data_IF_094081978631
#
_entry.id   IF_094081978631
#
_cell.length_a   1.000
_cell.length_b   1.000
_cell.length_c   1.000
_cell.angle_alpha   90.00
_cell.angle_beta   90.00
_cell.angle_gamma   90.00
#
_symmetry.space_group_name_H-M   'P 1'
#
loop_
_entity.id
_entity.type
_entity.pdbx_description
1 polymer ?
#
# COMPACT_ATOMS: atom_id res chain seq x y z
N UNK A 1 11.82 20.77 -9.19
CA UNK A 1 13.20 18.91 -9.40
C UNK A 1 13.90 19.60 -8.33
N UNK A 2 14.47 18.27 -7.70
CA UNK A 2 15.84 18.40 -7.11
C UNK A 2 16.79 18.39 -7.87
N UNK A 3 17.87 19.16 -7.20
CA UNK A 3 19.24 19.15 -7.75
C UNK A 3 20.32 17.87 -7.53
N UNK A 4 21.01 17.72 -8.14
CA UNK A 4 22.50 16.66 -8.15
C UNK A 4 22.94 16.36 -6.54
N UNK A 5 22.81 17.80 -5.84
CA UNK A 5 22.99 18.08 -4.56
C UNK A 5 22.20 17.49 -3.35
N UNK A 6 21.00 17.21 -4.34
CA UNK A 6 20.13 17.07 -3.36
C UNK A 6 19.25 15.72 -3.02
N UNK A 7 20.06 14.68 -3.83
CA UNK A 7 19.51 13.33 -4.44
C UNK A 7 20.34 12.48 -3.15
N UNK A 8 20.52 13.01 -1.95
CA UNK A 8 20.70 12.07 -0.83
C UNK A 8 20.11 12.36 0.14
N UNK A 9 19.26 11.54 0.81
CA UNK A 9 19.29 12.11 2.23
C UNK A 9 19.30 11.09 3.27
N UNK A 10 19.90 11.77 4.43
CA UNK A 10 21.01 11.33 5.39
C UNK A 10 20.10 11.45 6.75
N UNK A 11 20.68 11.39 7.63
CA UNK A 11 19.60 11.06 8.98
C UNK A 11 20.11 12.38 9.89
N UNK A 12 21.27 13.37 9.51
CA UNK A 12 21.92 14.24 9.89
C UNK A 12 21.05 15.06 10.23
N UNK A 13 19.75 15.87 9.46
CA UNK A 13 18.94 16.30 9.85
C UNK A 13 17.66 16.06 8.88
N UNK A 14 16.52 16.14 9.68
CA UNK A 14 15.51 16.24 8.75
C UNK A 14 15.29 17.05 7.76
N UNK A 15 14.13 16.49 6.71
CA UNK A 15 13.56 17.10 5.85
C UNK A 15 12.46 17.55 5.64
N UNK A 16 11.97 19.43 5.11
CA UNK A 16 11.15 19.24 5.39
C UNK A 16 10.29 19.38 3.52
N UNK A 17 9.13 19.31 2.96
CA UNK A 17 9.16 19.32 1.54
C UNK A 17 8.04 20.11 1.67
N UNK A 18 7.71 21.38 1.26
CA UNK A 18 6.64 22.11 0.51
C UNK A 18 6.43 22.08 -1.22
N UNK A 19 5.12 21.75 -1.10
CA UNK A 19 4.80 21.59 -2.31
C UNK A 19 5.04 19.91 -3.32
N UNK A 20 5.72 19.59 -4.19
CA UNK A 20 6.18 18.43 -4.87
C UNK A 20 7.69 18.42 -4.86
N UNK A 21 8.38 17.87 -4.41
CA UNK A 21 9.80 17.13 -4.39
C UNK A 21 10.41 16.35 -5.92
N UNK A 22 10.92 16.65 -6.99
CA UNK A 22 10.26 15.70 -7.96
C UNK A 22 12.19 15.67 -8.16
N UNK A 23 11.62 13.94 -8.24
CA UNK A 23 12.93 13.47 -8.84
C UNK A 23 13.09 13.62 -10.79
N UNK A 24 14.11 13.99 -11.18
CA UNK A 24 13.96 14.80 -12.77
C UNK A 24 14.41 13.12 -13.07
N UNK A 25 13.89 13.16 -14.61
CA UNK A 25 14.64 11.85 -15.41
C UNK A 25 16.11 11.39 -15.24
N UNK A 26 16.29 10.24 -15.47
CA UNK A 26 17.63 9.93 -15.32
C UNK A 26 18.59 9.76 -13.47
N UNK A 27 17.62 10.28 -12.79
CA UNK A 27 18.10 10.27 -11.52
C UNK A 27 17.73 9.48 -10.61
N UNK A 28 17.99 9.47 -9.38
CA UNK A 28 17.72 8.39 -8.16
C UNK A 28 17.57 9.25 -7.08
N UNK A 29 16.92 9.29 -6.34
CA UNK A 29 16.95 9.61 -4.80
C UNK A 29 17.15 8.54 -3.96
N UNK A 30 18.11 8.57 -3.25
CA UNK A 30 18.63 7.81 -1.83
C UNK A 30 17.93 8.36 -1.14
N UNK A 31 17.84 7.55 -0.16
CA UNK A 31 17.26 8.12 1.61
C UNK A 31 17.89 6.86 1.97
N UNK A 32 18.65 7.17 3.22
CA UNK A 32 19.84 6.06 4.08
C UNK A 32 19.05 6.03 5.16
N UNK A 33 19.29 5.06 6.19
CA UNK A 33 19.00 4.93 7.27
C UNK A 33 18.46 6.23 7.86
N UNK A 34 17.06 6.01 8.51
CA UNK A 34 17.01 6.89 9.97
C UNK A 34 17.45 8.20 9.23
N UNK A 35 16.86 8.44 7.99
CA UNK A 35 16.30 9.78 7.61
C UNK A 35 14.84 10.40 8.04
N UNK A 36 14.33 11.53 7.99
CA UNK A 36 12.91 11.70 8.56
C UNK A 36 12.69 12.79 7.41
N UNK A 37 11.78 12.34 7.13
CA UNK A 37 10.94 13.34 5.80
C UNK A 37 9.82 13.44 5.96
N UNK A 38 9.58 14.93 6.57
CA UNK A 38 8.39 15.46 6.63
C UNK A 38 7.73 16.77 5.60
N UNK A 39 6.18 16.33 5.52
CA UNK A 39 5.38 17.00 4.35
C UNK A 39 4.62 17.91 5.02
N UNK A 40 4.41 18.97 4.27
CA UNK A 40 3.94 19.94 4.51
C UNK A 40 2.26 19.75 3.62
N UNK A 41 1.56 20.80 4.24
CA UNK A 41 -0.09 20.51 3.54
C UNK A 41 0.27 20.54 2.05
N UNK A 42 -0.28 19.47 1.02
CA UNK A 42 -0.66 19.38 -0.22
C UNK A 42 0.85 19.33 -0.97
N UNK A 43 2.27 18.43 -0.06
CA UNK A 43 2.96 18.22 -0.35
C UNK A 43 3.25 16.75 -0.90
N UNK A 44 4.17 16.33 -1.37
CA UNK A 44 4.56 15.22 -2.08
C UNK A 44 5.90 14.57 -2.30
N UNK A 45 6.04 13.96 -2.82
CA UNK A 45 7.29 13.11 -3.17
C UNK A 45 6.87 12.29 -4.87
N UNK A 46 7.73 13.20 -5.91
CA UNK A 46 7.23 12.82 -7.01
C UNK A 46 8.32 12.12 -8.20
N UNK A 47 8.08 10.72 -8.14
CA UNK A 47 9.49 10.22 -8.79
C UNK A 47 9.11 9.90 -10.70
N UNK A 48 9.32 10.72 -11.21
CA UNK A 48 9.26 11.35 -12.98
C UNK A 48 10.22 9.82 -13.64
N UNK A 49 9.41 9.88 -14.78
CA UNK A 49 9.93 8.66 -15.62
C UNK A 49 11.15 8.88 -16.31
N UNK A 50 11.93 7.67 -16.01
CA UNK A 50 12.89 7.21 -16.08
C UNK A 50 13.84 7.27 -14.95
N UNK A 51 12.93 8.20 -13.78
CA UNK A 51 13.66 8.75 -12.06
C UNK A 51 13.60 6.78 -11.51
N UNK A 52 14.37 7.07 -10.56
CA UNK A 52 13.78 6.19 -9.33
C UNK A 52 14.17 6.65 -8.14
N UNK A 53 13.42 5.68 -7.02
CA UNK A 53 13.34 6.33 -5.69
C UNK A 53 14.15 4.88 -4.65
N UNK A 54 15.35 5.16 -4.19
CA UNK A 54 15.79 4.12 -3.27
C UNK A 54 15.69 4.36 -1.65
N UNK A 55 14.45 3.94 -0.79
CA UNK A 55 14.96 3.99 0.69
C UNK A 55 15.87 2.85 1.14
N UNK A 56 16.34 3.73 1.81
CA UNK A 56 17.01 2.16 2.30
C UNK A 56 17.62 2.09 4.05
N UNK A 57 16.49 2.38 4.76
CA UNK A 57 16.40 1.81 5.60
C UNK A 57 16.79 0.57 6.55
N UNK A 58 16.79 0.47 7.75
CA UNK A 58 17.48 -1.35 8.48
C UNK A 58 16.78 -1.27 9.83
N UNK A 59 16.94 -2.51 10.36
CA UNK A 59 16.27 -2.83 11.70
C UNK A 59 16.05 -1.59 12.52
N UNK A 60 15.43 -1.03 13.16
CA UNK A 60 15.71 -0.59 14.50
C UNK A 60 15.79 -1.55 15.73
N UNK A 61 16.84 -0.89 16.44
CA UNK A 61 16.33 -1.53 17.85
C UNK A 61 15.49 -1.51 18.71
N UNK A 62 15.12 -0.10 18.55
CA UNK A 62 13.63 0.23 19.71
C UNK A 62 12.74 0.17 18.63
N UNK A 63 11.83 -0.56 18.95
CA UNK A 63 10.48 -0.79 17.77
C UNK A 63 9.90 0.91 18.14
N UNK A 64 9.76 1.54 18.89
CA UNK A 64 9.38 3.00 19.07
C UNK A 64 10.08 4.33 18.74
N UNK A 65 11.58 3.92 19.13
CA UNK A 65 11.63 5.06 18.33
C UNK A 65 12.10 4.90 16.93
N UNK A 66 12.17 4.11 15.90
CA UNK A 66 12.24 3.44 14.96
C UNK A 66 13.25 4.07 14.49
N UNK A 67 14.74 4.04 14.95
CA UNK A 67 15.88 4.65 14.73
C UNK A 67 16.50 4.91 13.56
N UNK A 68 16.68 3.38 12.98
CA UNK A 68 17.41 3.07 11.63
C UNK A 68 16.25 2.98 10.79
N UNK A 69 14.81 3.08 10.80
CA UNK A 69 13.82 3.04 9.71
C UNK A 69 13.63 4.65 9.07
N UNK A 70 13.17 4.69 7.30
CA UNK A 70 13.05 5.68 7.54
C UNK A 70 11.63 6.39 7.51
N UNK A 71 11.60 7.49 7.75
CA UNK A 71 10.20 7.85 7.93
C UNK A 71 9.62 9.00 7.54
N UNK A 72 8.40 8.82 6.71
CA UNK A 72 6.97 9.48 6.13
C UNK A 72 6.29 9.89 6.82
N UNK A 73 5.97 11.73 6.74
CA UNK A 73 4.98 11.74 7.92
C UNK A 73 4.38 13.70 7.56
N UNK A 74 3.83 13.76 7.93
CA UNK A 74 3.27 14.98 8.13
C UNK A 74 4.28 16.04 9.14
N UNK A 75 4.37 17.17 8.60
CA UNK A 75 5.17 18.55 9.39
C UNK A 75 4.83 18.78 10.41
N UNK A 76 3.41 18.44 10.84
CA UNK A 76 3.02 19.05 12.49
C UNK A 76 2.77 17.77 13.13
N UNK A 77 4.18 18.17 14.04
CA UNK A 77 4.72 17.48 15.20
C UNK A 77 4.09 17.41 16.80
N UNK A 78 3.11 18.21 16.55
CA UNK A 78 2.82 18.30 18.09
C UNK A 78 1.67 16.97 18.44
N UNK A 79 1.68 16.43 18.80
CA UNK A 79 0.98 15.29 19.56
C UNK A 79 -0.58 14.90 19.28
N UNK A 80 -1.45 15.90 19.22
CA UNK A 80 -2.48 15.95 18.26
C UNK A 80 -3.08 15.71 17.05
N UNK A 81 -1.49 15.65 16.22
CA UNK A 81 -1.79 15.34 14.50
C UNK A 81 -1.21 14.14 14.58
N UNK A 82 0.00 13.58 15.61
CA UNK A 82 0.49 11.92 15.30
C UNK A 82 -0.05 11.22 14.57
N UNK A 83 -1.69 11.41 14.63
CA UNK A 83 -2.83 10.37 13.92
C UNK A 83 -3.53 10.23 13.07
N UNK A 84 -3.47 12.10 12.87
CA UNK A 84 -4.35 12.80 12.08
C UNK A 84 -3.45 12.41 10.55
N UNK A 85 -4.43 11.54 9.78
CA UNK A 85 -4.29 11.35 8.56
C UNK A 85 -4.70 12.32 7.46
N UNK A 86 -4.04 12.11 6.32
CA UNK A 86 -4.01 13.20 5.04
C UNK A 86 -3.70 14.95 5.04
N UNK A 87 -2.44 14.54 6.19
CA UNK A 87 -1.93 15.75 6.12
C UNK A 87 -1.11 16.03 4.74
N UNK A 88 -0.63 14.70 4.08
CA UNK A 88 0.21 15.46 3.10
C UNK A 88 -0.25 14.31 2.06
N UNK A 89 0.07 14.63 0.57
CA UNK A 89 -0.72 13.80 -0.34
C UNK A 89 -0.15 12.86 -0.38
N UNK A 90 0.99 12.66 -1.11
CA UNK A 90 1.70 10.48 -1.57
C UNK A 90 2.91 10.49 -1.61
N UNK A 91 3.71 9.62 -1.94
CA UNK A 91 4.70 9.32 -2.73
C UNK A 91 4.38 8.73 -3.75
N UNK A 92 4.29 9.76 -5.17
CA UNK A 92 4.08 8.76 -6.33
C UNK A 92 4.85 8.67 -7.39
N UNK A 93 5.11 7.47 -7.78
CA UNK A 93 5.89 6.68 -9.03
C UNK A 93 4.95 6.42 -9.62
N UNK A 94 5.47 8.07 -10.93
CA UNK A 94 4.44 8.43 -12.12
C UNK A 94 4.67 6.95 -13.39
N UNK A 95 4.37 7.10 -14.04
CA UNK A 95 4.41 6.20 -15.17
C UNK A 95 5.55 6.53 -15.97
N UNK A 96 6.39 5.32 -16.10
CA UNK A 96 7.76 5.22 -16.48
C UNK A 96 8.86 5.66 -15.30
N UNK A 97 8.82 5.87 -14.38
CA UNK A 97 9.61 5.43 -13.23
C UNK A 97 9.74 3.91 -12.88
N UNK A 98 11.14 4.17 -12.81
CA UNK A 98 11.82 3.02 -12.71
C UNK A 98 12.96 2.35 -11.38
N UNK A 99 12.67 1.35 -10.95
CA UNK A 99 13.24 0.68 -9.95
C UNK A 99 13.38 0.81 -8.82
N UNK A 100 11.65 1.24 -8.35
CA UNK A 100 11.48 1.99 -7.37
C UNK A 100 11.48 0.96 -6.09
N UNK A 101 12.69 1.29 -4.98
CA UNK A 101 12.61 0.27 -3.95
C UNK A 101 12.59 1.11 -2.73
N UNK A 102 11.68 0.33 -1.32
CA UNK A 102 11.21 1.22 -0.31
C UNK A 102 11.70 -0.27 0.57
N UNK A 103 12.76 -0.17 1.91
CA UNK A 103 12.94 -0.79 2.31
C UNK A 103 13.12 -0.38 3.80
N UNK A 104 12.61 -1.45 5.20
CA UNK A 104 12.42 -0.80 6.18
C UNK A 104 12.01 0.73 6.79
N UNK A 105 10.99 1.22 6.09
CA UNK A 105 10.04 2.48 5.59
C UNK A 105 8.53 2.08 7.02
N UNK A 106 8.48 3.61 7.38
CA UNK A 106 7.18 4.05 7.99
C UNK A 106 6.67 5.15 7.08
N UNK A 107 5.60 4.66 6.53
CA UNK A 107 4.99 5.65 5.89
C UNK A 107 3.36 6.27 6.63
N UNK A 108 3.35 7.48 6.99
CA UNK A 108 1.74 7.16 7.55
C UNK A 108 0.91 9.42 7.41
N UNK A 109 0.15 8.91 7.88
CA UNK A 109 -0.27 10.15 7.95
C UNK A 109 -0.82 11.19 6.69
N UNK A 110 -0.85 11.04 5.18
CA UNK A 110 -0.71 11.47 3.58
C UNK A 110 -2.10 10.70 3.50
N UNK A 111 -2.81 11.52 2.41
CA UNK A 111 -3.78 11.42 1.97
C UNK A 111 -3.68 9.99 1.03
N UNK A 112 -2.50 9.28 0.24
CA UNK A 112 -2.51 8.17 -0.16
C UNK A 112 -0.75 8.08 0.08
N UNK A 113 -0.07 6.57 0.98
CA UNK A 113 1.17 6.59 1.14
C UNK A 113 1.80 6.30 -0.10
N UNK A 114 1.42 5.15 -0.76
CA UNK A 114 2.24 5.45 -2.27
C UNK A 114 1.36 5.03 -3.28
N UNK A 115 1.19 5.86 -4.34
CA UNK A 115 0.75 6.03 -5.74
C UNK A 115 1.53 5.40 -6.47
N UNK A 116 0.64 4.27 -7.06
CA UNK A 116 2.19 3.69 -8.14
C UNK A 116 1.59 3.50 -10.00
N UNK A 117 1.86 4.54 -10.54
CA UNK A 117 1.00 4.01 -12.10
C UNK A 117 1.54 3.87 -13.09
N UNK A 118 1.21 2.84 -14.00
CA UNK A 118 2.22 2.35 -15.54
C UNK A 118 2.95 1.03 -15.11
N UNK A 119 3.33 0.76 -16.78
CA UNK A 119 4.38 -0.05 -16.66
C UNK A 119 4.30 -1.56 -15.66
N UNK A 120 3.27 -2.06 -15.84
CA UNK A 120 2.63 -3.32 -15.32
C UNK A 120 3.50 -4.53 -15.87
N UNK A 121 3.92 -4.54 -16.96
CA UNK A 121 5.36 -5.43 -17.67
C UNK A 121 6.36 -5.72 -16.82
N UNK A 122 6.77 -4.27 -16.45
CA UNK A 122 8.10 -4.61 -15.66
C UNK A 122 7.97 -4.58 -14.31
N UNK A 123 8.63 -6.55 -13.56
CA UNK A 123 8.75 -6.11 -11.93
C UNK A 123 9.54 -5.79 -11.41
N UNK A 124 10.30 -4.55 -11.97
CA UNK A 124 11.47 -3.97 -11.11
C UNK A 124 10.26 -2.64 -10.99
N UNK A 125 9.12 -2.45 -11.21
CA UNK A 125 8.82 -0.75 -11.10
C UNK A 125 8.50 -0.03 -9.61
N UNK A 126 8.41 -1.44 -9.04
CA UNK A 126 8.39 -1.22 -7.04
C UNK A 126 8.35 -2.59 -6.50
N UNK A 127 9.36 -2.22 -5.64
CA UNK A 127 9.57 -3.31 -4.69
C UNK A 127 9.21 -2.36 -3.49
N UNK A 128 8.49 -3.02 -2.12
CA UNK A 128 8.84 -2.81 -0.72
C UNK A 128 9.04 -4.01 0.18
N UNK A 129 9.55 -3.52 0.75
CA UNK A 129 10.07 -4.79 1.78
C UNK A 129 9.77 -3.98 3.58
N UNK A 130 9.47 -5.09 4.45
CA UNK A 130 9.81 -4.82 5.62
C UNK A 130 9.59 -3.10 6.17
N UNK A 131 7.83 -2.98 6.06
CA UNK A 131 7.87 -1.77 5.76
C UNK A 131 5.95 -1.58 6.78
N UNK A 132 5.78 -0.26 6.62
CA UNK A 132 4.79 -0.20 7.19
C UNK A 132 3.92 1.11 6.82
N UNK A 133 2.77 0.83 6.52
CA UNK A 133 2.06 2.05 5.68
C UNK A 133 0.86 2.42 6.35
N UNK A 134 0.24 3.44 6.98
CA UNK A 134 -0.67 3.46 7.32
C UNK A 134 -1.34 4.58 8.30
N UNK A 135 -2.56 4.88 8.15
CA UNK A 135 -3.38 6.23 9.05
C UNK A 135 -3.31 7.27 7.38
N UNK A 136 -3.93 6.33 6.40
CA UNK A 136 -4.03 7.24 5.13
C UNK A 136 -5.74 7.77 5.04
N UNK A 137 -5.80 9.37 4.41
CA UNK A 137 -7.09 9.29 4.59
C UNK A 137 -8.07 8.75 3.29
N UNK A 138 -7.07 7.77 2.60
CA UNK A 138 -7.81 7.39 0.99
C UNK A 138 -7.04 6.07 1.45
N UNK A 139 -5.71 5.92 0.49
CA UNK A 139 -5.45 4.57 0.19
C UNK A 139 -4.04 4.48 0.75
N UNK A 140 -3.97 3.27 1.26
CA UNK A 140 -2.27 2.96 1.84
C UNK A 140 -1.50 2.87 0.61
N UNK A 141 -1.65 1.90 -0.13
CA UNK A 141 -1.12 1.88 -1.45
C UNK A 141 -1.53 1.59 -2.43
N UNK A 142 -1.72 2.37 -3.57
CA UNK A 142 -2.49 2.35 -4.76
C UNK A 142 -1.79 2.13 -6.06
N UNK A 143 -1.85 0.73 -6.90
CA UNK A 143 -1.41 0.29 -8.13
C UNK A 143 -2.42 0.70 -8.84
N UNK A 144 -2.12 1.58 -10.03
CA UNK A 144 -3.03 1.51 -11.24
C UNK A 144 -2.09 0.97 -12.76
N UNK A 145 -2.39 -0.32 -13.11
CA UNK A 145 -1.95 -0.89 -14.26
C UNK A 145 -0.31 -0.45 -14.24
N UNK A 146 -0.13 -1.43 -12.76
CA UNK A 146 1.33 -1.17 -12.37
C UNK A 146 1.84 -3.14 -12.06
N UNK A 147 3.09 -3.05 -11.72
CA UNK A 147 3.95 -4.05 -11.24
C UNK A 147 4.26 -4.04 -9.86
N UNK A 148 3.95 -4.53 -8.71
CA UNK A 148 3.96 -4.47 -7.42
C UNK A 148 4.78 -5.43 -6.65
N UNK A 149 5.81 -5.65 -6.34
CA UNK A 149 6.53 -6.46 -5.71
C UNK A 149 6.56 -5.86 -3.74
N UNK A 150 5.61 -7.01 -3.08
CA UNK A 150 5.37 -6.84 -1.54
C UNK A 150 6.11 -8.00 -0.90
N UNK A 151 6.99 -7.58 0.33
CA UNK A 151 7.36 -8.99 0.94
C UNK A 151 7.22 -8.09 2.54
N UNK A 152 6.69 -9.06 3.60
CA UNK A 152 6.74 -8.28 5.03
C UNK A 152 6.14 -7.37 5.18
N UNK A 153 4.96 -6.55 4.83
CA UNK A 153 4.74 -5.34 5.09
C UNK A 153 3.57 -5.28 5.85
N UNK A 154 3.29 -4.27 6.43
CA UNK A 154 1.89 -4.04 7.23
C UNK A 154 1.32 -2.68 6.48
N UNK A 155 0.20 -3.02 6.27
CA UNK A 155 -1.03 -2.09 5.68
C UNK A 155 -2.02 -2.35 6.67
N UNK A 156 -2.06 -0.34 7.21
CA UNK A 156 -3.47 -0.31 7.90
C UNK A 156 -4.07 0.65 8.02
N UNK A 157 -5.31 1.06 8.43
CA UNK A 157 -5.61 2.64 9.09
C UNK A 157 -6.03 3.10 7.72
N UNK A 158 -7.00 2.71 6.61
CA UNK A 158 -6.97 3.60 5.52
C UNK A 158 -8.60 4.18 5.28
N UNK A 159 -8.85 5.26 4.86
CA UNK A 159 -10.34 5.94 5.17
C UNK A 159 -11.12 5.24 3.57
N UNK A 160 -10.27 4.50 2.44
CA UNK A 160 -10.66 4.01 1.64
C UNK A 160 -10.29 2.29 1.89
N UNK A 161 -9.41 2.28 1.14
CA UNK A 161 -8.90 0.77 1.01
C UNK A 161 -7.11 0.64 1.44
N UNK A 162 -6.83 -0.45 2.23
CA UNK A 162 -5.53 -0.32 2.74
C UNK A 162 -4.44 -1.04 1.22
N UNK A 163 -4.51 -1.82 0.74
CA UNK A 163 -4.70 -2.12 -0.87
C UNK A 163 -5.61 -2.03 -1.46
N UNK A 164 -4.90 -1.34 -2.77
CA UNK A 164 -5.87 -1.18 -4.29
C UNK A 164 -4.97 -1.75 -5.06
N UNK A 165 -4.92 -2.24 -6.13
CA UNK A 165 -4.90 -2.85 -7.64
C UNK A 165 -6.05 -2.39 -8.66
N UNK A 166 -5.76 -1.46 -8.83
CA UNK A 166 -7.10 -0.84 -10.24
C UNK A 166 -6.65 -1.11 -11.45
N UNK A 167 -7.26 -1.04 -12.32
CA UNK A 167 -7.16 -0.81 -13.96
C UNK A 167 -6.20 -2.04 -14.38
N UNK A 168 -6.09 -3.37 -13.55
CA UNK A 168 -5.52 -4.38 -13.80
C UNK A 168 -3.96 -4.04 -13.22
N UNK A 169 -2.96 -5.10 -13.83
CA UNK A 169 -1.22 -5.13 -13.60
C UNK A 169 -1.11 -6.03 -13.07
N UNK A 170 -0.09 -6.37 -12.18
CA UNK A 170 1.03 -6.92 -11.75
C UNK A 170 0.93 -7.20 -10.17
N UNK A 171 0.77 -8.03 -9.43
CA UNK A 171 1.24 -7.95 -8.04
C UNK A 171 1.57 -9.11 -7.43
N UNK A 172 2.90 -8.94 -6.44
CA UNK A 172 2.91 -10.28 -5.83
C UNK A 172 3.04 -9.74 -4.65
N UNK A 173 2.71 -10.85 -3.23
CA UNK A 173 2.46 -9.79 -1.93
C UNK A 173 2.73 -11.04 -1.43
N UNK A 174 3.75 -11.69 -0.45
CA UNK A 174 4.01 -12.12 0.09
C UNK A 174 4.21 -12.17 1.53
N UNK A 175 3.95 -12.51 2.59
CA UNK A 175 3.89 -12.50 4.05
C UNK A 175 3.55 -11.44 5.09
N UNK A 176 2.33 -10.84 4.64
CA UNK A 176 2.06 -9.04 4.84
C UNK A 176 0.42 -9.58 4.95
N UNK A 177 0.21 -8.10 6.24
CA UNK A 177 -0.90 -8.14 6.91
C UNK A 177 -1.57 -7.21 6.28
N UNK A 178 -2.77 -6.75 5.61
CA UNK A 178 -3.47 -5.78 4.91
C UNK A 178 -4.66 -5.87 5.87
N UNK A 179 -4.37 -4.82 6.71
CA UNK A 179 -5.68 -4.60 7.65
C UNK A 179 -6.40 -3.39 7.54
N UNK A 180 -7.50 -3.10 7.64
CA UNK A 180 -7.72 -1.85 8.04
C UNK A 180 -8.84 -1.33 8.78
N UNK A 181 -8.46 -0.85 9.68
CA UNK A 181 -8.79 -0.73 10.95
C UNK A 181 -9.68 1.05 11.05
N UNK A 182 -9.55 1.24 10.12
CA UNK A 182 -10.41 2.77 10.26
C UNK A 182 -11.40 3.18 10.75
N UNK A 183 -11.70 4.20 11.36
CA UNK A 183 -12.90 4.53 12.45
C UNK A 183 -13.10 6.39 12.03
N UNK A 184 -12.17 6.92 11.61
CA UNK A 184 -12.34 8.61 11.68
C UNK A 184 -14.04 8.54 10.52
N UNK A 185 -14.46 7.81 9.55
CA UNK A 185 -15.48 8.19 9.26
C UNK A 185 -15.83 6.77 8.49
N UNK A 186 -17.17 7.01 7.69
CA UNK A 186 -17.51 6.02 7.01
C UNK A 186 -16.50 5.58 6.13
N UNK A 187 -16.45 4.01 6.19
CA UNK A 187 -15.51 3.33 5.03
C UNK A 187 -16.09 2.76 4.02
N UNK A 188 -16.32 3.22 2.46
CA UNK A 188 -17.01 2.06 1.94
C UNK A 188 -15.99 1.02 1.20
N UNK A 189 -15.00 1.53 1.26
CA UNK A 189 -14.41 0.32 0.21
C UNK A 189 -13.56 -1.10 1.52
N UNK A 190 -13.21 -2.45 0.63
CA UNK A 190 -12.76 -2.82 1.67
C UNK A 190 -10.96 -3.16 1.83
N UNK A 191 -10.77 -3.76 2.94
CA UNK A 191 -9.20 -3.49 3.38
C UNK A 191 -8.13 -3.92 1.85
N UNK A 192 -8.33 -5.15 0.52
CA UNK A 192 -8.37 -4.97 -0.21
C UNK A 192 -9.22 -5.07 -1.62
N UNK A 193 -9.33 -4.25 -2.78
CA UNK A 193 -9.39 -4.05 -3.54
C UNK A 193 -8.86 -4.31 -4.93
N UNK A 194 -9.46 -5.28 -5.85
CA UNK A 194 -8.65 -5.66 -7.01
C UNK A 194 -9.81 -5.46 -7.96
N UNK A 195 -9.40 -5.05 -9.31
CA UNK A 195 -10.22 -4.60 -10.49
C UNK A 195 -9.38 -4.65 -11.98
N UNK A 196 -10.20 -4.55 -13.10
CA UNK A 196 -9.07 -5.08 -14.37
C UNK A 196 -9.87 -3.85 -14.94
N UNK A 197 -10.50 -2.43 -14.56
CA UNK A 197 -11.43 -1.50 -15.28
C UNK A 197 -11.25 -0.16 -14.59
N UNK A 198 -11.50 0.68 -15.32
CA UNK A 198 -11.77 2.23 -14.71
C UNK A 198 -13.05 2.84 -15.50
N UNK A 199 -13.72 3.70 -14.62
CA UNK A 199 -14.78 4.18 -15.42
C UNK A 199 -14.45 5.68 -15.11
N UNK A 200 -14.78 6.42 -16.40
CA UNK A 200 -14.44 8.08 -16.68
C UNK A 200 -16.08 8.82 -16.64
N UNK A 201 -15.81 9.63 -16.64
CA UNK A 201 -16.60 10.55 -16.13
C UNK A 201 -18.21 10.72 -17.01
N UNK A 202 -17.88 10.35 -18.18
CA UNK A 202 -19.10 10.11 -19.24
C UNK A 202 -19.34 8.77 -19.48
N UNK A 203 -19.01 7.85 -18.04
CA UNK A 203 -19.24 6.47 -17.93
C UNK A 203 -18.81 5.28 -18.70
N UNK A 204 -17.68 6.10 -20.03
CA UNK A 204 -17.23 5.29 -20.53
C UNK A 204 -16.11 3.69 -19.77
N UNK A 205 -16.28 2.71 -19.48
CA UNK A 205 -15.19 1.89 -19.22
C UNK A 205 -13.99 1.27 -20.43
N UNK A 206 -13.15 1.48 -19.61
CA UNK A 206 -11.58 1.03 -19.68
C UNK A 206 -11.06 0.11 -19.22
N UNK A 207 -11.03 -1.00 -20.07
CA UNK A 207 -10.66 -2.58 -19.13
C UNK A 207 -8.51 -2.07 -19.44
N UNK A 208 -8.02 -3.01 -18.44
CA UNK A 208 -6.60 -3.45 -18.80
C UNK A 208 -6.16 -4.60 -17.59
N UNK A 209 -6.11 -6.02 -18.74
CA UNK A 209 -5.81 -7.16 -17.95
C UNK A 209 -4.95 -6.78 -16.21
N UNK A 210 -5.83 -7.49 -15.70
CA UNK A 210 -4.64 -7.88 -14.12
C UNK A 210 -4.59 -9.26 -14.61
N UNK A 211 -3.05 -9.17 -15.21
CA UNK A 211 -2.37 -10.39 -15.72
C UNK A 211 -1.85 -11.25 -14.27
N UNK A 212 -1.87 -10.98 -12.92
CA UNK A 212 -1.40 -11.82 -11.70
C UNK A 212 -2.30 -10.48 -10.72
N UNK A 213 -2.37 -11.52 -9.32
CA UNK A 213 -2.47 -11.08 -8.42
C UNK A 213 -2.34 -11.85 -7.27
N UNK A 214 -0.71 -12.22 -6.98
CA UNK A 214 -0.72 -13.33 -6.11
C UNK A 214 -0.50 -13.03 -4.68
N UNK A 215 -1.28 -13.28 -3.28
CA UNK A 215 -1.15 -13.18 -1.99
C UNK A 215 -0.71 -14.61 -1.31
N UNK A 216 -0.05 -14.97 -1.11
CA UNK A 216 0.80 -15.66 0.26
C UNK A 216 1.06 -15.01 1.33
N UNK A 217 0.55 -16.34 2.45
CA UNK A 217 0.54 -16.22 3.56
C UNK A 217 0.86 -14.43 3.91
N UNK A 218 -0.47 -14.26 3.77
CA UNK A 218 -1.04 -12.89 3.84
C UNK A 218 -2.40 -12.94 4.85
N UNK A 219 -2.78 -11.55 5.48
CA UNK A 219 -3.88 -11.69 6.65
C UNK A 219 -4.65 -10.55 5.60
N UNK A 220 -5.68 -10.57 5.29
CA UNK A 220 -6.89 -9.66 4.67
C UNK A 220 -7.79 -9.70 5.90
N UNK A 221 -8.00 -8.52 6.71
CA UNK A 221 -8.84 -8.43 7.90
C UNK A 221 -9.11 -6.89 7.93
N UNK A 222 -10.10 -6.56 8.93
CA UNK A 222 -10.24 -5.37 9.25
C UNK A 222 -11.72 -4.98 10.26
N UNK A 223 -12.59 -4.12 10.23
CA UNK A 223 -13.70 -3.55 10.30
C UNK A 223 -14.67 -3.29 9.70
N UNK A 224 -14.34 -3.43 8.24
CA UNK A 224 -15.90 -3.60 7.66
C UNK A 224 -16.02 -5.16 7.14
N UNK A 225 -17.21 -5.57 6.86
CA UNK A 225 -17.45 -6.97 6.15
C UNK A 225 -18.21 -6.77 5.08
N UNK A 226 -17.25 -7.20 3.56
CA UNK A 226 -16.15 -8.15 3.85
C UNK A 226 -15.01 -6.64 3.31
N UNK A 227 -13.91 -7.43 3.86
CA UNK A 227 -12.79 -6.76 3.42
C UNK A 227 -11.59 -7.66 2.43
N UNK A 228 -12.84 -7.90 1.11
CA UNK A 228 -12.22 -8.39 0.08
C UNK A 228 -13.31 -8.02 -0.77
N UNK A 229 -12.68 -7.15 -1.96
CA UNK A 229 -13.69 -6.69 -3.18
C UNK A 229 -12.69 -7.33 -4.55
N UNK A 230 -13.87 -7.63 -4.93
CA UNK A 230 -12.66 -8.26 -6.78
C UNK A 230 -13.61 -7.76 -7.66
N UNK A 231 -13.82 -7.00 -8.84
CA UNK A 231 -14.39 -6.13 -9.46
C UNK A 231 -13.85 -6.61 -10.96
N UNK A 232 -14.79 -7.13 -11.75
CA UNK A 232 -14.31 -7.20 -12.94
C UNK A 232 -15.35 -7.11 -14.60
N UNK A 233 -14.48 -6.23 -15.50
CA UNK A 233 -14.99 -6.61 -16.46
C UNK A 233 -14.60 -7.59 -17.42
N UNK A 234 -15.85 -7.83 -17.87
CA UNK A 234 -15.23 -9.26 -19.12
C UNK A 234 -14.28 -9.29 -20.35
N UNK A 235 -14.12 -8.23 -20.38
CA UNK A 235 -13.45 -8.15 -22.01
C UNK A 235 -11.66 -8.12 -21.62
N UNK A 236 -11.33 -8.35 -20.63
CA UNK A 236 -9.88 -8.80 -20.38
C UNK A 236 -10.24 -9.95 -19.24
N UNK A 237 -8.73 -10.20 -19.45
CA UNK A 237 -8.83 -11.11 -17.91
C UNK A 237 -8.74 -10.10 -16.75
N UNK A 238 -8.74 -11.39 -15.38
CA UNK A 238 -8.66 -10.83 -14.27
C UNK A 238 -8.10 -12.44 -13.28
N UNK A 239 -6.90 -12.06 -13.41
CA UNK A 239 -6.55 -13.57 -12.59
C UNK A 239 -5.59 -13.20 -11.31
N UNK A 240 -6.36 -13.91 -10.54
CA UNK A 240 -5.96 -13.69 -8.93
C UNK A 240 -5.47 -14.74 -8.11
N UNK A 241 -4.67 -15.02 -6.82
CA UNK A 241 -4.84 -16.21 -6.53
C UNK A 241 -4.54 -16.11 -4.97
N UNK A 242 -4.97 -16.58 -4.04
CA UNK A 242 -4.51 -16.85 -2.81
C UNK A 242 -4.35 -18.01 -1.89
N UNK A 243 -3.15 -17.88 -0.98
CA UNK A 243 -2.09 -19.36 -1.20
C UNK A 243 -2.10 -18.93 0.60
N UNK A 244 -2.21 -19.99 1.73
CA UNK A 244 -1.96 -20.29 2.60
C UNK A 244 -2.30 -18.98 3.77
N UNK A 245 -3.37 -18.03 3.10
CA UNK A 245 -4.16 -17.01 3.68
C UNK A 245 -4.87 -16.76 4.96
N UNK A 246 -5.16 -15.63 5.84
CA UNK A 246 -6.40 -15.29 6.63
C UNK A 246 -7.55 -14.06 5.43
N UNK A 247 -8.35 -14.29 5.21
CA UNK A 247 -9.41 -13.67 4.74
C UNK A 247 -10.64 -13.14 5.75
N UNK A 248 -10.96 -12.19 5.98
CA UNK A 248 -12.20 -12.07 6.56
C UNK A 248 -13.72 -11.06 5.40
N UNK A 249 -14.56 -12.54 5.58
CA UNK A 249 -15.65 -12.13 4.16
C UNK A 249 -16.36 -13.05 5.09
N UNK A 250 -17.78 -12.16 4.92
CA UNK A 250 -18.77 -12.75 5.70
C UNK A 250 -20.06 -11.75 4.67
N UNK A 251 -20.34 -12.84 3.30
CA UNK A 251 -21.52 -12.38 2.18
C UNK A 251 -22.93 -12.66 3.20
N UNK A 252 -23.22 -11.52 4.18
CA UNK A 252 -24.83 -11.61 5.08
C UNK A 252 -25.83 -11.50 4.13
N UNK A 253 -25.75 -11.31 2.87
CA UNK A 253 -26.67 -10.94 2.41
C UNK A 253 -26.80 -11.57 0.76
N UNK A 254 -26.14 -11.98 0.34
CA UNK A 254 -25.92 -13.24 -0.98
C UNK A 254 -25.75 -12.44 -2.13
N UNK A 255 -24.51 -11.46 -1.98
CA UNK A 255 -24.44 -10.45 -3.04
C UNK A 255 -23.17 -10.81 -3.94
N UNK A 256 -22.38 -11.62 -3.37
CA UNK A 256 -20.98 -12.15 -3.75
C UNK A 256 -21.69 -13.57 -4.63
N UNK A 257 -21.81 -14.16 -5.60
CA UNK A 257 -22.30 -15.10 -6.32
C UNK A 257 -21.69 -15.49 -7.48
N UNK A 258 -20.41 -14.42 -8.00
CA UNK A 258 -19.59 -14.75 -9.19
C UNK A 258 -18.38 -15.58 -8.90
N UNK A 259 -17.84 -15.83 -10.20
CA UNK A 259 -17.42 -17.05 -9.60
C UNK A 259 -15.47 -16.74 -9.24
N UNK A 260 -15.58 -15.35 -9.08
CA UNK A 260 -14.38 -14.89 -8.36
C UNK A 260 -14.72 -14.71 -6.55
N UNK A 261 -15.60 -15.07 -6.33
CA UNK A 261 -16.54 -15.75 -5.16
C UNK A 261 -16.15 -17.36 -4.69
N UNK A 262 -16.41 -18.05 -5.47
CA UNK A 262 -16.18 -19.44 -5.10
C UNK A 262 -15.12 -19.71 -4.33
N UNK A 263 -15.29 -19.89 -2.78
CA UNK A 263 -14.07 -19.80 -2.47
C UNK A 263 -13.98 -21.53 -2.65
N UNK A 264 -14.38 -22.35 -2.39
CA UNK A 264 -14.26 -23.84 -2.69
C UNK A 264 -13.28 -24.18 -3.95
N UNK A 265 -13.11 -23.01 -4.80
CA UNK A 265 -12.24 -22.84 -5.99
C UNK A 265 -10.71 -23.37 -5.83
N UNK A 266 -9.84 -24.47 -4.87
CA UNK A 266 -8.66 -24.21 -4.78
C UNK A 266 -7.77 -23.77 -5.65
N UNK A 267 -7.90 -23.43 -6.83
CA UNK A 267 -6.96 -22.87 -7.78
C UNK A 267 -7.09 -21.55 -7.57
N UNK A 268 -7.81 -20.63 -6.71
CA UNK A 268 -7.72 -19.74 -6.50
C UNK A 268 -7.42 -19.19 -4.74
N UNK A 269 -7.93 -20.37 -4.27
CA UNK A 269 -8.21 -20.01 -2.86
C UNK A 269 -7.74 -21.26 -2.20
N UNK A 270 -5.97 -21.36 -2.13
CA UNK A 270 -5.47 -22.76 -1.72
C UNK A 270 -4.93 -22.33 -0.16
N UNK A 271 -5.47 -23.71 0.35
CA UNK A 271 -5.41 -23.13 1.92
C UNK A 271 -5.60 -21.77 2.46
N UNK A 272 -6.75 -21.67 2.02
CA UNK A 272 -7.44 -20.20 2.81
C UNK A 272 -8.20 -20.61 4.20
N UNK A 273 -7.93 -19.77 4.98
CA UNK A 273 -8.76 -19.62 6.05
C UNK A 273 -9.88 -18.52 6.38
N UNK A 274 -11.25 -18.40 5.99
CA UNK A 274 -12.27 -17.52 6.47
C UNK A 274 -12.52 -17.19 7.81
N UNK A 275 -12.85 -16.05 8.07
CA UNK A 275 -13.38 -15.36 9.21
C UNK A 275 -13.19 -16.07 10.68
N UNK A 276 -11.53 -16.04 10.88
CA UNK A 276 -11.13 -16.73 12.10
C UNK A 276 -10.70 -14.99 12.67
N UNK A 277 -10.30 -15.05 13.67
CA UNK A 277 -9.69 -13.84 14.27
C UNK A 277 -8.42 -13.66 14.52
N UNK A 278 -7.39 -12.74 14.29
CA UNK A 278 -5.84 -13.33 14.04
C UNK A 278 -5.16 -12.70 15.36
N UNK A 279 -6.46 -11.73 16.55
CA UNK A 279 -5.78 -11.59 17.95
C UNK A 279 -4.76 -10.79 17.28
N UNK A 280 -4.76 -9.77 16.73
CA UNK A 280 -4.13 -8.75 16.84
C UNK A 280 -4.00 -8.22 18.25
N UNK A 281 -2.51 -7.57 18.61
CA UNK A 281 -2.17 -7.37 20.09
C UNK A 281 -2.95 -5.70 19.99
N UNK A 282 -2.81 -5.07 19.43
CA UNK A 282 -3.97 -3.52 19.39
C UNK A 282 -3.45 -2.99 18.08
N UNK A 283 -4.81 -3.78 17.57
CA UNK A 283 -5.51 -2.74 16.10
C UNK A 283 -5.62 -0.80 15.93
N UNK A 284 -6.08 -0.88 17.33
CA UNK A 284 -6.18 0.73 17.48
C UNK A 284 -5.15 1.55 17.40
N UNK A 285 -3.75 0.93 17.56
CA UNK A 285 -2.61 1.51 17.81
C UNK A 285 -1.44 1.25 16.34
N UNK A 286 -2.08 0.43 15.74
CA UNK A 286 -1.38 0.05 14.33
C UNK A 286 -0.32 -1.57 15.11
N UNK A 287 -0.40 -2.24 15.98
CA UNK A 287 0.51 -3.40 16.81
C UNK A 287 -0.40 -4.23 16.47
N UNK A 288 0.12 -4.84 14.88
CA UNK A 288 -0.34 -6.23 14.05
C UNK A 288 0.15 -7.24 14.32
N UNK A 289 0.55 -7.28 15.53
CA UNK A 289 1.59 -8.07 15.90
C UNK A 289 0.60 -9.64 16.40
N UNK A 290 0.69 -10.76 16.03
CA UNK A 290 0.05 -11.97 16.00
C UNK A 290 0.61 -12.63 17.08
N UNK A 291 -0.06 -12.75 18.84
CA UNK A 291 0.36 -13.47 19.51
C UNK A 291 0.24 -15.13 19.27
N UNK A 292 1.73 -15.88 20.24
CA UNK A 292 1.74 -17.17 20.08
C UNK A 292 0.66 -17.55 20.48
N UNK A 293 0.43 -18.69 19.65
CA UNK A 293 -1.36 -19.38 19.39
C UNK A 293 -2.56 -18.88 18.67
N UNK A 294 -2.24 -17.63 17.76
CA UNK A 294 -3.10 -17.28 16.89
C UNK A 294 -3.23 -18.50 15.98
N UNK A 295 -4.50 -18.61 15.02
CA UNK A 295 -4.97 -19.67 14.27
C UNK A 295 -3.89 -19.82 12.78
#
# INVERSE_FOLDING_TARGET
FLEDSELNFTNEKPYVIYGYAAVGNGKTLNINPGARIHFHADSGLLITNNASLHVNGMPSLDSELLENEVIFEGDRLEPFYQDISGQWQAIWLYNGSVNNIVNHATIKNGTIGVLCDGDEQDPSKFQITNSQVYNHSNFGILGRATSIIAENIVINNCGLSSFAGTFGGNYNIVHSTIANYWSSSFRQFPALLLNNFIVDAENTVTTNPLSTASFTNCIIYGNNNPELLIEKENSEDLNFKFTNSLIYFDDLNGNFSSAEYDFDNSTIYENVIFNYDPQFVDQNNNRLNIPVGSP
#
